data_IF_567833961100
#
_entry.id   IF_567833961100
#
_cell.length_a   1.000
_cell.length_b   1.000
_cell.length_c   1.000
_cell.angle_alpha   90.00
_cell.angle_beta   90.00
_cell.angle_gamma   90.00
#
_symmetry.space_group_name_H-M   'P 1'
#
loop_
_entity.id
_entity.type
_entity.pdbx_description
1 polymer ?
#
# COMPACT_ATOMS: atom_id res chain seq x y z
N UNK A 1 -11.89 -19.54 3.34
CA UNK A 1 -12.86 -18.86 2.43
C UNK A 1 -11.85 -18.10 1.05
N UNK A 2 -11.80 -16.65 1.19
CA UNK A 2 -11.39 -15.90 0.47
C UNK A 2 -9.87 -16.12 -0.12
N UNK A 3 -8.60 -16.35 1.13
CA UNK A 3 -7.19 -17.11 0.53
C UNK A 3 -7.65 -18.57 -0.24
N UNK A 4 -8.45 -19.64 0.68
CA UNK A 4 -8.53 -20.66 -0.35
C UNK A 4 -9.32 -20.39 -1.56
N UNK A 5 -9.66 -19.55 -2.31
CA UNK A 5 -10.04 -19.29 -3.90
C UNK A 5 -9.08 -18.62 -4.26
N UNK A 6 -8.06 -18.23 -4.02
CA UNK A 6 -6.51 -18.06 -4.83
C UNK A 6 -5.39 -18.70 -4.45
N UNK A 7 -5.48 -19.95 -3.68
CA UNK A 7 -4.95 -20.62 -3.30
C UNK A 7 -3.94 -21.50 -4.36
N UNK A 8 -4.48 -21.81 -5.58
CA UNK A 8 -3.56 -22.21 -6.99
C UNK A 8 -2.60 -21.08 -7.62
N UNK A 9 -2.68 -19.94 -7.15
CA UNK A 9 -1.97 -18.83 -7.56
C UNK A 9 -0.81 -18.22 -6.57
N UNK A 10 0.23 -17.14 -7.05
CA UNK A 10 1.33 -16.89 -6.51
C UNK A 10 0.38 -15.36 -5.74
N UNK A 11 -1.09 -15.20 -6.04
CA UNK A 11 -1.32 -13.45 -5.60
C UNK A 11 -1.36 -14.00 -4.16
N UNK A 12 -1.34 -12.87 -2.82
CA UNK A 12 -1.49 -13.24 -2.14
C UNK A 12 -2.40 -12.11 -1.76
N UNK A 13 -3.77 -12.54 -0.73
CA UNK A 13 -4.70 -11.89 0.27
C UNK A 13 -4.65 -10.92 0.94
N UNK A 14 -4.32 -9.42 0.57
CA UNK A 14 -4.43 -8.28 1.34
C UNK A 14 -5.36 -7.53 2.33
N UNK A 15 -4.80 -7.51 3.44
CA UNK A 15 -5.90 -6.80 4.57
C UNK A 15 -5.97 -5.15 4.04
N UNK A 16 -6.91 -4.52 4.99
CA UNK A 16 -6.63 -3.12 4.68
C UNK A 16 -6.73 -1.92 6.08
N UNK A 17 -6.32 -1.40 5.82
CA UNK A 17 -6.85 -0.38 7.43
C UNK A 17 -8.68 0.36 7.56
N UNK A 18 -9.18 -0.78 7.02
CA UNK A 18 -10.65 -0.71 6.98
C UNK A 18 -11.07 -1.92 8.11
N UNK A 19 -10.50 -1.24 9.70
CA UNK A 19 -10.83 -2.38 10.53
C UNK A 19 -11.92 -1.61 11.35
N UNK A 20 -12.55 -2.34 12.04
CA UNK A 20 -13.48 -2.23 13.38
C UNK A 20 -12.51 -1.14 14.35
N UNK A 21 -12.99 -0.21 14.82
CA UNK A 21 -12.50 0.73 15.91
C UNK A 21 -12.10 0.15 17.07
N UNK A 22 -10.85 0.07 17.26
CA UNK A 22 -10.28 -0.27 18.63
C UNK A 22 -9.21 -1.83 18.40
N UNK A 23 -10.24 -2.33 17.39
CA UNK A 23 -9.83 -3.76 16.85
C UNK A 23 -8.92 -4.12 15.85
N UNK A 24 -7.54 -3.40 15.59
CA UNK A 24 -6.71 -3.41 14.43
C UNK A 24 -6.18 -4.37 14.49
N UNK A 25 -5.29 -4.72 15.55
CA UNK A 25 -4.09 -5.55 16.05
C UNK A 25 -4.34 -6.82 16.10
N UNK A 26 -6.27 -7.15 16.58
CA UNK A 26 -6.90 -8.17 16.52
C UNK A 26 -7.35 -8.65 15.46
N UNK A 27 -7.46 -7.82 14.40
CA UNK A 27 -8.28 -8.33 12.71
C UNK A 27 -7.22 -8.49 12.07
N UNK A 28 -6.08 -7.61 12.06
CA UNK A 28 -4.91 -8.12 11.57
C UNK A 28 -3.82 -9.53 11.99
N UNK A 29 -4.28 -9.77 13.04
CA UNK A 29 -3.77 -11.10 13.39
C UNK A 29 -5.31 -12.55 12.75
N UNK A 30 -5.97 -11.89 12.98
CA UNK A 30 -7.30 -12.97 12.48
C UNK A 30 -7.05 -13.10 11.14
N UNK A 31 -6.63 -12.19 9.78
CA UNK A 31 -6.22 -12.06 8.74
C UNK A 31 -5.20 -13.07 8.52
N UNK A 32 -4.41 -13.27 9.80
CA UNK A 32 -3.12 -13.48 9.68
C UNK A 32 -3.30 -15.58 9.75
N UNK A 33 -4.58 -15.46 11.16
CA UNK A 33 -5.16 -16.63 11.02
C UNK A 33 -5.55 -17.32 9.75
N UNK A 34 -6.35 -16.51 9.10
CA UNK A 34 -7.02 -17.01 7.92
C UNK A 34 -6.58 -17.04 6.73
N UNK A 35 -4.96 -17.11 6.70
CA UNK A 35 -3.79 -17.46 5.61
C UNK A 35 -3.61 -16.24 4.55
N UNK A 36 -4.27 -15.14 5.06
CA UNK A 36 -3.77 -13.59 4.16
C UNK A 36 -2.55 -13.32 5.01
N UNK A 37 -2.20 -11.91 4.36
CA UNK A 37 -1.32 -11.29 4.74
C UNK A 37 -1.32 -9.47 5.43
N UNK A 38 -0.94 -8.81 5.61
CA UNK A 38 -1.06 -8.17 6.35
C UNK A 38 -0.35 -6.88 5.13
N UNK A 39 -1.49 -5.89 4.84
CA UNK A 39 -0.80 -4.82 4.47
C UNK A 39 0.01 -4.24 5.97
N UNK A 40 0.18 -2.48 5.47
CA UNK A 40 0.75 -1.83 6.46
C UNK A 40 -0.84 -1.59 7.84
N UNK A 41 0.35 -1.95 9.14
CA UNK A 41 -0.40 -1.32 10.12
C UNK A 41 -0.55 -0.38 10.28
N UNK A 42 -0.45 0.78 9.77
CA UNK A 42 -0.75 2.29 10.30
C UNK A 42 -0.17 3.45 8.90
N UNK A 43 -0.77 4.78 9.89
CA UNK A 43 -0.07 6.13 8.59
C UNK A 43 1.74 5.92 8.64
N UNK A 44 2.28 5.19 9.88
CA UNK A 44 3.69 5.75 10.27
C UNK A 44 4.89 4.42 9.82
N UNK A 45 3.81 3.21 9.20
CA UNK A 45 5.13 2.34 8.41
C UNK A 45 4.93 2.28 7.19
N UNK A 46 4.18 2.41 6.41
CA UNK A 46 4.60 2.58 5.02
C UNK A 46 3.88 4.22 4.31
N UNK A 47 3.97 4.23 3.36
CA UNK A 47 3.60 5.65 2.34
C UNK A 47 2.52 4.97 1.78
N UNK A 48 1.40 5.49 1.49
CA UNK A 48 0.13 4.83 0.33
C UNK A 48 -0.25 6.06 -0.36
N UNK A 49 0.72 6.53 -1.45
CA UNK A 49 0.28 7.98 -2.13
C UNK A 49 -0.83 8.10 -2.82
N UNK A 50 -1.94 8.47 -3.24
CA UNK A 50 -3.12 9.09 -3.43
C UNK A 50 -3.35 10.25 -4.65
N UNK A 51 -3.99 10.40 -5.77
CA UNK A 51 -4.25 11.22 -6.23
C UNK A 51 -4.16 12.77 -5.66
N UNK A 52 -4.58 12.90 -4.41
CA UNK A 52 -4.83 14.31 -3.61
C UNK A 52 -3.73 14.52 -2.82
N UNK A 53 -2.65 13.43 -2.79
CA UNK A 53 -1.13 13.63 -2.67
C UNK A 53 -0.27 14.15 -3.80
N UNK A 54 -0.57 13.79 -5.25
CA UNK A 54 0.26 13.84 -6.53
C UNK A 54 0.19 15.16 -6.55
N UNK A 55 -1.62 15.77 -6.87
CA UNK A 55 -1.66 16.86 -6.59
C UNK A 55 -0.76 17.95 -6.24
N UNK A 56 -1.26 17.49 -4.28
CA UNK A 56 -0.24 18.68 -3.51
C UNK A 56 1.23 18.56 -3.87
N UNK A 57 1.49 17.42 -4.32
CA UNK A 57 3.16 17.71 -4.63
C UNK A 57 3.86 18.00 -6.07
N UNK A 58 2.34 18.09 -7.00
CA UNK A 58 2.59 18.74 -8.02
C UNK A 58 3.15 17.74 -9.41
N UNK A 59 2.86 16.47 -8.80
CA UNK A 59 3.18 15.25 -10.07
C UNK A 59 3.56 14.09 -9.37
N UNK A 60 3.38 12.89 -9.60
CA UNK A 60 3.88 11.61 -9.03
C UNK A 60 4.94 11.26 -8.33
N UNK A 61 6.15 11.90 -9.62
CA UNK A 61 7.64 11.58 -9.49
C UNK A 61 7.91 12.66 -7.82
N UNK A 62 7.46 13.84 -8.25
CA UNK A 62 7.79 14.72 -6.64
C UNK A 62 7.11 14.26 -5.68
N UNK A 63 6.38 13.69 -5.55
CA UNK A 63 5.54 12.80 -4.45
C UNK A 63 6.59 11.35 -3.84
N UNK A 64 7.00 10.71 -4.84
CA UNK A 64 7.52 9.87 -4.74
C UNK A 64 9.10 10.20 -3.92
N UNK A 65 9.95 11.45 -4.27
CA UNK A 65 11.00 11.45 -4.08
C UNK A 65 10.69 12.60 -3.05
N UNK A 66 9.57 13.30 -2.50
CA UNK A 66 9.76 13.90 -1.26
C UNK A 66 9.25 12.77 0.01
N UNK A 67 8.34 12.07 -0.35
CA UNK A 67 8.06 10.77 0.42
C UNK A 67 9.38 9.86 1.48
N UNK A 68 10.28 9.83 0.39
CA UNK A 68 11.94 8.96 0.31
C UNK A 68 12.74 10.41 0.95
N UNK A 69 12.56 11.29 0.77
CA UNK A 69 13.82 12.14 1.33
C UNK A 69 12.87 12.49 3.03
N UNK A 70 11.93 12.31 3.17
CA UNK A 70 10.74 13.14 4.42
C UNK A 70 11.10 11.57 5.41
N UNK A 71 10.85 10.65 4.92
CA UNK A 71 11.50 8.78 5.76
C UNK A 71 11.93 8.01 4.91
N UNK A 72 13.63 8.08 4.91
CA UNK A 72 13.98 7.37 4.25
C UNK A 72 13.84 5.74 4.66
N UNK A 73 13.41 4.78 3.92
CA UNK A 73 13.22 3.59 4.11
C UNK A 73 12.46 2.65 4.46
N UNK A 74 11.23 3.83 4.30
CA UNK A 74 10.00 3.52 4.46
C UNK A 74 9.05 3.03 2.96
N UNK A 75 8.75 1.55 2.95
CA UNK A 75 7.76 1.36 1.72
C UNK A 75 7.04 2.40 1.21
N UNK A 76 6.88 3.17 -0.36
CA UNK A 76 6.60 4.11 -0.88
C UNK A 76 5.08 3.26 -1.73
N UNK A 77 4.12 3.02 -1.88
CA UNK A 77 3.38 2.79 -2.52
C UNK A 77 2.50 3.65 -3.28
N UNK A 78 2.15 3.72 -4.67
CA UNK A 78 1.40 4.78 -4.97
C UNK A 78 -0.02 4.29 -6.01
N UNK A 79 -1.31 5.01 -5.78
CA UNK A 79 -1.99 4.23 -6.15
C UNK A 79 -2.28 4.99 -7.74
N UNK A 80 -2.27 4.32 -8.82
CA UNK A 80 -2.29 4.37 -9.99
C UNK A 80 -3.78 4.30 -10.72
N UNK A 81 -4.32 5.21 -11.53
CA UNK A 81 -5.96 5.14 -12.28
C UNK A 81 -5.30 4.88 -13.85
N UNK A 82 -4.58 5.01 -14.33
CA UNK A 82 -4.22 4.56 -15.77
C UNK A 82 -2.31 3.71 -16.02
N UNK A 83 -2.36 3.25 -17.35
CA UNK A 83 -1.01 2.89 -17.47
C UNK A 83 -0.12 3.62 -17.35
N UNK A 84 -0.34 4.62 -18.00
CA UNK A 84 0.72 5.83 -17.62
C UNK A 84 1.07 6.81 -16.80
N UNK A 85 0.18 6.45 -15.78
CA UNK A 85 0.68 6.82 -14.56
C UNK A 85 1.48 5.59 -13.57
N UNK A 86 1.23 4.69 -13.68
CA UNK A 86 1.74 3.71 -13.77
C UNK A 86 3.43 3.57 -13.91
N UNK A 87 3.65 3.70 -15.48
CA UNK A 87 5.28 3.73 -15.74
C UNK A 87 5.59 4.81 -14.92
N UNK A 88 4.90 6.21 -14.74
CA UNK A 88 5.58 6.76 -14.20
C UNK A 88 5.73 6.88 -12.65
N UNK A 89 4.99 6.08 -11.92
CA UNK A 89 5.23 5.35 -10.96
C UNK A 89 6.65 4.45 -10.77
N UNK A 90 6.69 3.69 -12.08
CA UNK A 90 7.87 2.87 -11.75
C UNK A 90 9.34 3.58 -11.82
N UNK A 91 9.29 4.45 -13.05
CA UNK A 91 10.31 5.05 -13.23
C UNK A 91 10.73 6.35 -11.87
N UNK A 92 9.61 6.67 -11.02
CA UNK A 92 10.03 7.28 -10.01
C UNK A 92 10.64 6.55 -9.11
N UNK A 93 10.42 5.53 -8.99
CA UNK A 93 10.70 4.21 -7.65
C UNK A 93 10.01 4.08 -7.15
N UNK A 94 8.85 4.13 -6.64
CA UNK A 94 7.95 3.12 -6.06
C UNK A 94 8.16 1.78 -6.11
N UNK A 95 8.02 1.60 -4.90
CA UNK A 95 8.06 0.01 -3.78
C UNK A 95 6.71 -0.94 -4.02
N UNK A 96 6.04 -0.18 -4.55
CA UNK A 96 4.87 -0.83 -4.66
C UNK A 96 3.49 -0.53 -5.99
#
# INVERSE_FOLDING_TARGET
EYAEKIAHTECRLLDTRKTIPGLRSALKYAVTCGGGFNHRIGVFDAYLIKENHIIACGGITQAIQKAKELNPGKPVEVETESLEELKQAIEAGADI
#
